data_IF_115774839627
#
_entry.id   IF_115774839627
#
_cell.length_a   1.000
_cell.length_b   1.000
_cell.length_c   1.000
_cell.angle_alpha   90.00
_cell.angle_beta   90.00
_cell.angle_gamma   90.00
#
_symmetry.space_group_name_H-M   'P 1'
#
loop_
_entity.id
_entity.type
_entity.pdbx_description
1 polymer ?
#
# COMPACT_ATOMS: atom_id res chain seq x y z
N UNK A 1 -2.10 -6.84 12.77
CA UNK A 1 -2.21 -6.58 11.38
C UNK A 1 -1.27 -5.73 10.90
N UNK A 2 -0.79 -5.56 9.67
CA UNK A 2 -0.73 -4.08 9.10
C UNK A 2 -1.24 -3.54 7.70
N UNK A 3 -1.91 -2.61 7.46
CA UNK A 3 -2.67 -2.38 6.39
C UNK A 3 -1.14 -1.23 5.57
N UNK A 4 -1.13 -1.22 4.56
CA UNK A 4 0.29 -0.71 3.75
C UNK A 4 -0.49 0.02 2.17
N UNK A 5 0.14 0.48 1.66
CA UNK A 5 -0.06 1.31 0.61
C UNK A 5 1.11 1.72 -0.12
N UNK A 6 1.28 1.35 -1.52
CA UNK A 6 2.96 1.64 -2.03
C UNK A 6 2.18 2.90 -3.41
N UNK A 7 2.55 3.98 -3.40
CA UNK A 7 3.10 4.68 -4.76
C UNK A 7 4.62 4.28 -5.70
N UNK A 8 4.20 4.54 -6.96
CA UNK A 8 5.55 4.01 -8.07
C UNK A 8 5.40 4.23 -8.96
N UNK A 9 6.46 4.12 -9.76
CA UNK A 9 6.96 4.92 -11.10
C UNK A 9 5.70 4.35 -12.09
N UNK A 10 5.24 3.12 -12.18
CA UNK A 10 4.19 1.95 -13.36
C UNK A 10 3.61 1.04 -12.77
N UNK A 11 2.91 0.17 -13.45
CA UNK A 11 2.32 -0.67 -13.12
C UNK A 11 2.86 -2.38 -12.79
N UNK A 12 4.44 -2.22 -12.76
CA UNK A 12 5.10 -3.81 -13.75
C UNK A 12 6.23 -3.87 -12.19
N UNK A 13 5.76 -4.47 -10.98
CA UNK A 13 6.67 -5.04 -10.15
C UNK A 13 8.17 -5.55 -10.76
N UNK A 14 8.26 -5.82 -12.11
CA UNK A 14 9.35 -6.76 -12.83
C UNK A 14 10.31 -5.27 -13.17
N UNK A 15 9.62 -4.16 -14.02
CA UNK A 15 10.44 -2.85 -14.67
C UNK A 15 10.14 -1.50 -13.87
N UNK A 16 9.24 -1.22 -12.74
CA UNK A 16 8.97 -0.08 -11.96
C UNK A 16 9.29 -0.32 -10.55
N UNK A 17 9.63 0.88 -10.14
CA UNK A 17 10.31 1.02 -8.65
C UNK A 17 9.11 1.85 -7.81
N UNK A 18 9.11 1.18 -6.46
CA UNK A 18 8.59 2.00 -5.37
C UNK A 18 9.35 3.33 -5.15
N UNK A 19 7.93 4.43 -4.99
CA UNK A 19 8.38 5.45 -4.71
C UNK A 19 7.99 6.09 -3.38
N UNK A 20 7.03 5.44 -2.49
CA UNK A 20 6.32 5.56 -1.06
C UNK A 20 5.89 4.62 -0.76
N UNK A 21 6.36 4.12 0.70
CA UNK A 21 5.72 3.32 1.69
C UNK A 21 5.16 3.75 2.71
N UNK A 22 3.59 3.21 3.12
CA UNK A 22 2.86 4.05 3.87
C UNK A 22 2.20 2.77 4.09
N UNK A 23 2.45 3.01 5.82
CA UNK A 23 1.99 1.60 6.11
C UNK A 23 1.15 2.06 7.55
N UNK A 24 0.38 1.18 8.55
CA UNK A 24 -0.21 1.63 9.60
C UNK A 24 -0.63 0.28 10.51
N UNK A 25 -0.07 -0.41 11.52
CA UNK A 25 -0.85 -1.00 12.08
C UNK A 25 -2.24 -1.40 13.04
N UNK A 26 -3.15 -2.31 12.69
CA UNK A 26 -4.15 -2.19 13.46
C UNK A 26 -4.05 -3.10 14.49
N UNK A 27 -4.57 -3.03 15.69
CA UNK A 27 -4.58 -3.53 16.87
C UNK A 27 -6.06 -3.53 17.87
N UNK A 28 -6.27 -4.80 17.90
CA UNK A 28 -7.83 -5.12 18.73
C UNK A 28 -8.60 -4.15 17.78
N UNK A 29 -8.97 -4.21 16.44
CA UNK A 29 -9.96 -3.62 15.32
C UNK A 29 -9.81 -1.91 15.21
N UNK A 30 -8.51 -1.62 16.21
CA UNK A 30 -8.63 -0.20 15.68
C UNK A 30 -7.39 0.56 15.17
N UNK A 31 -7.09 1.23 14.35
CA UNK A 31 -6.61 2.21 13.09
C UNK A 31 -5.04 2.34 14.66
N UNK A 32 -3.70 1.95 14.53
CA UNK A 32 -3.22 2.62 15.64
C UNK A 32 -2.13 3.66 14.68
N UNK A 33 -2.39 4.82 14.53
CA UNK A 33 -1.59 5.76 13.83
C UNK A 33 -0.61 6.09 14.66
N UNK A 34 0.16 5.86 15.99
CA UNK A 34 1.04 6.41 16.42
C UNK A 34 2.22 4.93 15.74
N UNK A 35 1.85 3.84 15.59
CA UNK A 35 2.13 3.18 15.01
C UNK A 35 2.47 2.67 13.19
N UNK A 36 2.69 4.15 13.18
CA UNK A 36 2.67 4.54 11.12
C UNK A 36 4.16 4.10 10.97
N UNK A 37 4.36 3.76 9.97
CA UNK A 37 5.56 3.56 8.41
C UNK A 37 5.16 4.59 7.60
N UNK A 38 6.05 5.18 7.28
CA UNK A 38 5.95 6.36 6.18
C UNK A 38 7.26 6.77 6.20
N UNK A 39 7.58 6.67 4.50
CA UNK A 39 9.04 7.02 3.52
C UNK A 39 8.72 7.22 2.30
N UNK A 40 9.30 7.50 2.26
CA UNK A 40 9.19 8.27 0.66
C UNK A 40 10.86 7.11 0.42
N UNK A 41 10.91 6.59 -0.99
CA UNK A 41 12.13 5.81 -1.51
C UNK A 41 12.50 6.49 -3.11
N UNK A 42 13.96 6.40 -3.01
CA UNK A 42 14.45 6.79 -3.95
C UNK A 42 13.88 5.75 -5.02
N UNK A 43 14.07 5.76 -6.52
CA UNK A 43 13.35 4.87 -7.30
C UNK A 43 14.83 4.82 -8.39
N UNK A 44 15.22 2.83 -8.03
CA UNK A 44 15.94 2.46 -8.79
C UNK A 44 15.80 1.37 -9.51
N UNK A 45 16.22 1.53 -11.12
CA UNK A 45 15.99 0.23 -12.08
C UNK A 45 16.52 -1.07 -11.23
N UNK A 46 16.09 -2.54 -11.75
CA UNK A 46 16.37 -3.87 -11.27
C UNK A 46 17.52 -3.87 -10.79
N UNK A 47 18.71 -3.30 -11.67
CA UNK A 47 20.38 -3.44 -11.86
C UNK A 47 20.88 -2.30 -10.64
N UNK A 48 19.63 -1.23 -9.98
CA UNK A 48 20.38 -0.41 -9.41
C UNK A 48 20.92 0.97 -9.70
N UNK A 49 20.49 1.17 -11.31
CA UNK A 49 20.57 2.69 -11.32
C UNK A 49 19.53 3.50 -11.06
N UNK A 50 20.14 4.91 -11.09
CA UNK A 50 18.72 5.77 -10.78
C UNK A 50 17.60 5.85 -11.93
N UNK A 51 16.67 5.71 -11.67
CA UNK A 51 15.44 5.86 -12.18
C UNK A 51 14.89 7.30 -12.00
N UNK A 52 14.36 7.87 -12.95
CA UNK A 52 13.36 8.97 -13.27
C UNK A 52 12.15 8.72 -12.86
N UNK A 53 11.28 9.17 -12.08
CA UNK A 53 9.84 9.33 -11.97
C UNK A 53 9.19 9.95 -13.11
N UNK A 54 8.13 8.63 -13.55
CA UNK A 54 7.71 8.52 -15.10
C UNK A 54 6.64 9.95 -14.74
N UNK A 55 6.05 10.83 -16.03
CA UNK A 55 5.17 12.04 -15.69
C UNK A 55 3.72 11.36 -15.11
N UNK A 56 3.22 9.94 -15.97
CA UNK A 56 1.90 9.89 -15.71
C UNK A 56 2.03 9.10 -14.28
N UNK A 57 2.74 8.58 -13.63
CA UNK A 57 2.93 8.58 -12.36
C UNK A 57 2.97 9.70 -11.30
N UNK A 58 3.83 10.46 -11.63
CA UNK A 58 3.68 12.16 -10.80
C UNK A 58 2.64 12.70 -10.91
N UNK A 59 1.49 12.47 -12.20
CA UNK A 59 0.52 13.07 -12.13
C UNK A 59 -0.52 12.58 -11.13
N UNK A 60 -0.57 10.98 -10.66
CA UNK A 60 -1.25 10.72 -9.68
C UNK A 60 -1.02 11.00 -8.32
N UNK A 61 0.21 10.59 -8.05
CA UNK A 61 0.78 10.85 -6.68
C UNK A 61 1.55 12.28 -6.22
N UNK A 62 1.53 13.00 -7.52
CA UNK A 62 1.77 14.23 -7.07
C UNK A 62 3.95 14.19 -6.45
N UNK A 63 4.26 13.12 -5.82
CA UNK A 63 5.74 12.61 -5.51
C UNK A 63 6.65 13.12 -6.74
N UNK A 64 7.68 13.92 -6.69
CA UNK A 64 8.60 14.68 -7.97
C UNK A 64 10.01 14.22 -7.72
N UNK A 65 11.00 14.00 -8.67
CA UNK A 65 12.45 13.64 -8.57
C UNK A 65 13.43 13.87 -7.68
N UNK A 66 12.56 15.70 -7.29
CA UNK A 66 12.62 16.38 -6.41
C UNK A 66 13.25 16.00 -4.74
N UNK A 67 11.84 15.51 -4.41
CA UNK A 67 11.15 14.99 -3.36
C UNK A 67 12.09 13.53 -3.11
N UNK A 68 12.32 12.76 -3.92
CA UNK A 68 13.02 11.74 -3.37
C UNK A 68 14.85 11.60 -3.87
N UNK A 69 15.36 12.82 -4.10
CA UNK A 69 16.67 13.08 -4.09
C UNK A 69 17.10 12.42 -3.57
N UNK A 70 17.42 12.72 -2.26
CA UNK A 70 17.97 12.28 -0.91
C UNK A 70 17.27 11.14 -0.03
N UNK A 71 16.05 10.64 -0.86
CA UNK A 71 15.66 9.46 -0.04
C UNK A 71 16.19 8.00 -0.04
N UNK A 72 16.21 6.92 0.53
CA UNK A 72 16.59 6.24 0.84
C UNK A 72 16.72 5.33 -0.16
N UNK A 73 17.15 4.58 -0.61
CA UNK A 73 16.34 3.37 -1.80
C UNK A 73 16.23 2.00 -1.83
N UNK A 74 15.12 1.43 -2.39
CA UNK A 74 14.28 0.26 -2.00
C UNK A 74 15.84 -0.69 -1.07
N UNK A 75 16.37 -0.85 -1.29
CA UNK A 75 17.38 -1.64 -1.06
C UNK A 75 17.89 -1.56 0.63
N UNK A 76 17.81 -0.54 0.90
CA UNK A 76 17.92 -0.05 2.41
C UNK A 76 16.57 0.05 3.06
N UNK A 77 15.66 0.37 2.34
CA UNK A 77 14.34 0.74 2.99
C UNK A 77 13.86 -0.81 3.40
N UNK A 78 13.43 -1.83 2.21
CA UNK A 78 12.92 -2.69 2.57
C UNK A 78 13.43 -4.12 3.80
N UNK A 79 14.50 -4.50 4.02
CA UNK A 79 14.60 -4.78 5.49
C UNK A 79 14.39 -4.45 6.18
N UNK A 80 14.34 -2.84 7.12
CA UNK A 80 13.75 -2.52 7.60
C UNK A 80 11.99 -2.34 7.57
N UNK A 81 11.76 -2.26 6.67
CA UNK A 81 10.29 -2.33 6.53
C UNK A 81 9.44 -4.12 6.56
N UNK A 82 9.91 -4.80 6.55
CA UNK A 82 10.28 -6.58 6.65
C UNK A 82 9.51 -6.46 7.85
N UNK A 83 11.15 -6.29 8.50
CA UNK A 83 11.15 -6.13 10.19
C UNK A 83 10.35 -5.53 10.94
N UNK A 84 9.72 -4.24 10.52
CA UNK A 84 8.33 -3.88 11.20
C UNK A 84 7.42 -4.60 11.00
N UNK A 85 6.95 -4.85 9.94
CA UNK A 85 6.07 -6.13 9.44
C UNK A 85 6.13 -6.78 10.76
N UNK A 86 6.93 -7.70 10.71
CA UNK A 86 7.06 -8.31 12.00
C UNK A 86 6.17 -10.02 11.55
N UNK A 87 6.04 -10.18 10.46
CA UNK A 87 5.09 -11.43 9.98
C UNK A 87 3.96 -11.09 10.18
N UNK A 88 2.99 -10.32 10.50
CA UNK A 88 1.73 -9.97 10.51
C UNK A 88 1.14 -10.26 9.17
N UNK A 89 0.06 -10.60 9.53
CA UNK A 89 -1.20 -10.41 8.49
C UNK A 89 -0.83 -8.72 7.68
N UNK A 90 -1.01 -9.00 6.33
CA UNK A 90 -0.81 -7.74 5.90
C UNK A 90 -2.20 -7.56 4.94
N UNK A 91 -2.69 -6.57 4.29
CA UNK A 91 -4.01 -5.66 3.80
C UNK A 91 -3.54 -4.49 3.32
N UNK A 92 -4.28 -4.55 1.92
CA UNK A 92 -3.65 -3.54 0.79
C UNK A 92 -5.03 -3.26 0.00
N UNK A 93 -5.49 -2.37 -0.39
CA UNK A 93 -6.21 -1.84 -1.10
C UNK A 93 -5.96 -2.91 -2.88
N UNK A 94 -6.05 -3.76 -3.35
CA UNK A 94 -5.31 -4.43 -4.15
C UNK A 94 -3.76 -5.19 -3.97
N UNK A 95 -4.02 -6.33 -2.97
CA UNK A 95 -2.52 -6.72 -2.37
C UNK A 95 -2.16 -7.43 -3.37
N UNK A 96 -2.49 -7.64 -4.66
CA UNK A 96 -1.66 -8.43 -5.93
C UNK A 96 -0.86 -7.90 -6.26
N UNK A 97 -1.21 -6.45 -6.71
CA UNK A 97 -0.28 -4.96 -7.01
C UNK A 97 0.68 -4.58 -5.76
N UNK A 98 0.86 -4.10 -4.91
CA UNK A 98 1.14 -3.85 -3.29
C UNK A 98 2.05 -5.22 -3.44
N UNK A 99 1.66 -6.35 -2.98
CA UNK A 99 2.55 -7.44 -2.67
C UNK A 99 3.37 -7.89 -3.60
N UNK A 100 2.82 -7.44 -5.10
CA UNK A 100 3.55 -7.77 -5.56
C UNK A 100 5.17 -7.07 -6.06
N UNK A 101 5.19 -5.83 -6.08
CA UNK A 101 6.53 -4.91 -5.60
C UNK A 101 7.18 -5.73 -4.43
N UNK A 102 6.81 -5.94 -3.48
CA UNK A 102 7.42 -6.32 -2.36
C UNK A 102 8.05 -7.43 -2.29
N UNK A 103 7.03 -8.71 -2.77
CA UNK A 103 7.86 -9.78 -3.42
C UNK A 103 8.88 -10.03 -4.47
N UNK A 104 8.62 -9.43 -5.21
CA UNK A 104 9.58 -8.74 -6.60
C UNK A 104 10.50 -8.69 -5.99
N UNK A 105 10.73 -7.22 -5.06
CA UNK A 105 11.95 -6.39 -4.27
C UNK A 105 12.85 -7.21 -3.67
N UNK A 106 12.00 -8.08 -2.50
CA UNK A 106 12.62 -8.83 -1.61
C UNK A 106 13.18 -10.16 -2.51
N UNK A 107 13.02 -10.70 -3.67
CA UNK A 107 13.07 -11.64 -4.46
C UNK A 107 14.76 -11.41 -4.97
N UNK A 108 14.69 -9.75 -5.24
CA UNK A 108 16.08 -9.27 -5.77
C UNK A 108 17.13 -9.08 -5.10
N UNK A 109 16.72 -8.76 -3.53
CA UNK A 109 17.64 -8.43 -2.43
C UNK A 109 18.59 -9.70 -1.75
N UNK A 110 17.65 -11.16 -2.25
CA UNK A 110 17.60 -12.36 -1.31
C UNK A 110 16.87 -12.15 -0.17
N UNK A 111 15.76 -11.56 0.02
CA UNK A 111 15.11 -11.54 1.15
C UNK A 111 13.68 -11.88 0.67
N UNK A 112 12.97 -12.22 2.23
CA UNK A 112 11.88 -12.72 2.34
C UNK A 112 10.92 -12.28 2.62
N UNK A 113 9.70 -11.87 1.40
CA UNK A 113 8.83 -11.65 1.82
C UNK A 113 7.19 -12.60 2.43
N UNK A 114 7.26 -12.74 3.75
CA UNK A 114 6.60 -13.51 4.50
C UNK A 114 5.76 -12.51 5.79
N UNK A 115 4.50 -12.73 5.04
CA UNK A 115 3.66 -12.29 5.83
C UNK A 115 2.37 -13.40 6.15
N UNK A 116 2.41 -13.68 7.50
CA UNK A 116 0.97 -14.31 7.86
C UNK A 116 0.13 -14.64 7.05
N UNK A 117 -0.78 -13.88 6.45
CA UNK A 117 -1.73 -13.66 5.42
C UNK A 117 -1.53 -12.34 4.53
N UNK A 118 -1.94 -12.12 3.35
CA UNK A 118 -2.26 -11.45 2.68
C UNK A 118 -3.87 -11.77 1.81
N UNK A 119 -4.38 -10.10 2.52
CA UNK A 119 -5.62 -9.78 2.32
C UNK A 119 -5.93 -8.69 1.25
N UNK A 120 -7.10 -8.84 0.97
CA UNK A 120 -6.91 -7.62 0.19
C UNK A 120 -8.55 -6.92 0.19
N UNK A 121 -8.80 -6.08 0.16
CA UNK A 121 -10.24 -4.82 0.25
C UNK A 121 -10.69 -5.33 -0.74
N UNK A 122 -10.46 -5.02 -2.00
CA UNK A 122 -10.85 -5.29 -3.50
C UNK A 122 -11.54 -6.41 -3.31
N UNK A 123 -11.44 -7.89 -2.62
CA UNK A 123 -11.96 -9.18 -2.74
C UNK A 123 -13.16 -8.86 -1.76
N UNK A 124 -12.46 -8.31 -0.63
CA UNK A 124 -13.74 -7.86 0.42
C UNK A 124 -14.73 -7.14 -0.47
N UNK A 125 -14.38 -6.19 -0.66
CA UNK A 125 -15.91 -5.67 -1.06
C UNK A 125 -16.51 -5.93 -2.23
N UNK A 126 -15.77 -6.56 -2.98
CA UNK A 126 -16.93 -7.32 -4.07
C UNK A 126 -17.70 -8.93 -3.46
N UNK A 127 -17.26 -8.98 -2.31
CA UNK A 127 -18.53 -9.98 -1.46
C UNK A 127 -18.93 -9.47 -0.69
N UNK A 128 -18.93 -8.03 -0.27
CA UNK A 128 -19.68 -7.25 0.51
C UNK A 128 -20.84 -6.88 -0.32
N UNK A 129 -20.59 -6.38 -1.57
CA UNK A 129 -21.17 -5.79 -2.34
C UNK A 129 -21.45 -6.40 -4.07
N UNK A 130 -22.00 -7.52 -4.20
CA UNK A 130 -21.45 -8.38 -5.38
C UNK A 130 -22.28 -7.67 -6.55
N UNK A 131 -23.38 -6.65 -6.65
CA UNK A 131 -23.49 -6.17 -7.61
C UNK A 131 -23.68 -5.51 -7.96
N UNK A 132 -22.39 -4.62 -7.18
CA UNK A 132 -21.40 -3.23 -7.66
C UNK A 132 -20.43 -3.80 -9.67
N UNK A 133 -20.49 -2.32 -9.73
CA UNK A 133 -19.42 -2.41 -10.83
C UNK A 133 -17.36 -1.76 -10.39
N UNK A 134 -18.15 -1.19 -9.77
CA UNK A 134 -16.33 -0.84 -9.23
C UNK A 134 -16.51 -0.81 -7.49
N UNK A 135 -14.91 -1.27 -7.47
CA UNK A 135 -14.59 -1.37 -6.42
C UNK A 135 -12.65 -0.90 -5.94
N UNK A 136 -12.58 0.21 -6.31
CA UNK A 136 -11.36 1.12 -6.45
C UNK A 136 -11.55 1.96 -5.27
N UNK A 137 -10.58 2.55 -4.31
CA UNK A 137 -10.48 2.89 -3.22
C UNK A 137 -11.72 4.20 -2.96
N UNK A 138 -11.59 5.06 -3.90
CA UNK A 138 -12.37 6.34 -3.81
C UNK A 138 -14.03 6.23 -3.75
N UNK A 139 -14.35 4.59 -4.55
CA UNK A 139 -15.84 4.53 -4.71
C UNK A 139 -16.30 3.98 -3.74
N UNK A 140 -15.21 3.02 -2.67
CA UNK A 140 -15.56 2.10 -1.85
C UNK A 140 -15.48 3.00 -0.52
N UNK A 141 -14.55 4.14 -0.29
CA UNK A 141 -14.83 5.00 0.44
C UNK A 141 -15.79 5.71 0.69
N UNK A 142 -16.49 6.17 -0.32
CA UNK A 142 -18.28 6.90 -1.17
C UNK A 142 -19.18 5.69 -0.45
N UNK A 143 -19.00 4.85 -0.92
CA UNK A 143 -20.21 3.39 0.00
C UNK A 143 -19.79 3.29 1.08
N UNK A 144 -18.83 2.91 1.98
CA UNK A 144 -18.80 3.29 3.51
C UNK A 144 -18.88 4.34 3.92
N UNK A 145 -18.83 5.40 3.20
CA UNK A 145 -19.06 7.04 4.57
C UNK A 145 -17.75 7.25 4.61
N UNK A 146 -16.40 6.91 3.95
CA UNK A 146 -15.28 7.15 4.56
C UNK A 146 -14.64 8.42 4.16
N UNK A 147 -13.57 9.47 4.41
CA UNK A 147 -12.79 10.27 3.47
C UNK A 147 -11.82 10.43 3.73
N UNK A 148 -11.37 10.50 2.95
CA UNK A 148 -9.40 11.21 2.74
C UNK A 148 -9.71 12.72 3.19
N UNK A 149 -8.50 12.48 4.44
CA UNK A 149 -7.55 13.81 4.58
C UNK A 149 -7.41 15.05 3.59
N UNK A 150 -7.46 16.29 3.84
CA UNK A 150 -7.45 16.83 2.60
C UNK A 150 -6.04 16.87 1.91
N UNK A 151 -5.59 16.57 0.81
CA UNK A 151 -4.25 15.85 0.12
C UNK A 151 -3.90 14.60 0.33
N UNK A 152 -4.68 13.93 1.47
CA UNK A 152 -4.12 12.52 1.49
C UNK A 152 -4.71 11.47 0.63
N UNK A 153 -5.06 11.45 -0.51
CA UNK A 153 -5.77 11.06 -1.59
C UNK A 153 -4.45 10.79 -2.53
N UNK A 154 -3.42 9.78 -3.12
CA UNK A 154 -2.79 9.52 -3.87
C UNK A 154 -1.45 9.73 -2.99
N UNK A 155 -2.00 9.52 -1.74
CA UNK A 155 -0.44 9.41 -0.87
C UNK A 155 -0.59 8.45 -0.32
N UNK A 156 0.69 7.55 -0.01
CA UNK A 156 0.54 6.07 0.39
C UNK A 156 -0.48 6.11 1.84
N UNK A 157 0.42 7.29 2.78
CA UNK A 157 -0.39 6.97 3.94
C UNK A 157 -1.95 7.57 4.40
N UNK A 158 -2.30 8.68 3.48
CA UNK A 158 -3.96 8.73 3.65
C UNK A 158 -4.46 7.78 2.82
N UNK A 159 -4.38 7.13 1.56
CA UNK A 159 -4.87 5.80 1.31
C UNK A 159 -5.04 4.30 2.30
N UNK A 160 -3.68 4.48 2.79
CA UNK A 160 -3.75 3.31 4.15
C UNK A 160 -4.61 3.80 5.33
N UNK A 161 -4.66 4.69 5.80
CA UNK A 161 -6.11 4.99 6.56
C UNK A 161 -7.36 4.38 5.99
N UNK A 162 -7.56 5.21 4.61
CA UNK A 162 -8.54 5.01 4.22
C UNK A 162 -8.78 3.70 4.59
N UNK A 163 -7.74 3.03 3.53
CA UNK A 163 -8.19 1.26 3.75
C UNK A 163 -8.03 0.50 4.83
N UNK A 164 -7.71 1.04 5.87
CA UNK A 164 -7.71 0.51 6.90
C UNK A 164 -9.56 0.57 7.78
N UNK A 165 -9.97 1.57 7.38
CA UNK A 165 -10.63 1.91 8.22
C UNK A 165 -11.79 1.06 7.22
N UNK A 166 -11.88 0.89 6.02
CA UNK A 166 -12.79 0.43 4.87
C UNK A 166 -12.59 -1.16 5.26
N UNK A 167 -11.26 -1.64 5.57
CA UNK A 167 -10.92 -2.91 5.41
C UNK A 167 -12.00 -3.86 7.07
N UNK A 168 -12.01 -2.69 8.49
CA UNK A 168 -12.63 -2.90 9.58
C UNK A 168 -14.07 -2.82 9.33
N UNK A 169 -14.79 -2.13 8.74
CA UNK A 169 -16.21 -2.07 8.43
C UNK A 169 -16.44 -3.20 7.02
N UNK A 170 -15.89 -3.79 6.19
CA UNK A 170 -16.40 -4.77 5.54
C UNK A 170 -15.87 -6.11 6.30
N UNK A 171 -14.95 -6.49 6.84
CA UNK A 171 -14.89 -7.36 8.39
C UNK A 171 -16.40 -7.60 9.22
N UNK A 172 -16.56 -6.12 9.41
CA UNK A 172 -17.94 -6.61 10.08
C UNK A 172 -18.93 -6.63 9.62
N UNK A 173 -19.38 -6.25 8.25
CA UNK A 173 -20.36 -6.29 7.35
C UNK A 173 -20.82 -7.78 7.09
N UNK A 174 -19.56 -8.18 6.85
CA UNK A 174 -19.49 -9.71 6.09
C UNK A 174 -19.80 -10.52 7.36
N UNK A 175 -19.28 -10.05 8.89
CA UNK A 175 -19.79 -11.14 9.73
C UNK A 175 -21.29 -11.15 10.16
N UNK A 176 -21.68 -9.69 9.81
CA UNK A 176 -23.35 -9.82 9.73
C UNK A 176 -23.93 -10.63 9.45
N UNK A 177 -23.17 -10.89 7.53
CA UNK A 177 -23.46 -12.14 6.82
C UNK A 177 -23.69 -13.75 6.41
N UNK A 178 -22.54 -13.90 7.68
CA UNK A 178 -22.49 -15.25 7.88
C UNK A 178 -23.37 -15.82 9.05
#
# INVERSE_FOLDING_TARGET
>A
MVVFDLETTGLSPEKDAVVEIGAVRVVNGAVAEHLKYETLVRPTTPDGAPMRIPWHAQRVHGITDEMVRDAPTIGEVLPDFLDWVGGRAVVAHNIGFDGGFMRANARRLGLEWNPAAELCTVKLSRRAFPKERAHNLSVLAERLGLTFAPGGRHRSFGDVQVTAQAYLQLMELLAVQA
#
